data_IF_835226852380
#
_entry.id   IF_835226852380
#
_cell.length_a   1.000
_cell.length_b   1.000
_cell.length_c   1.000
_cell.angle_alpha   90.00
_cell.angle_beta   90.00
_cell.angle_gamma   90.00
#
_symmetry.space_group_name_H-M   'P 1'
#
loop_
_entity.id
_entity.type
_entity.pdbx_description
1 polymer ?
#
# COMPACT_ATOMS: atom_id res chain seq x y z
N UNK A 1 -26.02 -11.86 16.76
CA UNK A 1 -25.85 -11.83 15.37
C UNK A 1 -24.20 -10.69 15.34
N UNK A 2 -23.49 -11.75 15.84
CA UNK A 2 -22.17 -10.51 15.86
C UNK A 2 -20.69 -10.78 15.45
N UNK A 3 -20.91 -12.41 15.17
CA UNK A 3 -19.75 -13.03 14.45
C UNK A 3 -19.25 -12.62 13.65
N UNK A 4 -20.25 -12.86 12.63
CA UNK A 4 -19.93 -12.61 11.21
C UNK A 4 -19.16 -11.74 10.59
N UNK A 5 -19.26 -10.73 11.30
CA UNK A 5 -18.50 -9.00 10.60
C UNK A 5 -17.53 -9.35 11.70
N UNK A 6 -16.75 -9.98 12.74
CA UNK A 6 -15.59 -9.84 13.03
C UNK A 6 -14.51 -10.56 12.27
N UNK A 7 -15.42 -11.55 12.02
CA UNK A 7 -14.75 -13.10 11.32
C UNK A 7 -14.25 -12.05 9.58
N UNK A 8 -15.11 -11.07 8.96
CA UNK A 8 -14.93 -10.62 7.67
C UNK A 8 -14.42 -9.81 7.83
N UNK A 9 -14.59 -8.91 9.15
CA UNK A 9 -12.86 -7.62 9.13
C UNK A 9 -11.42 -8.39 9.68
N UNK A 10 -11.54 -9.08 10.06
CA UNK A 10 -10.12 -10.00 10.19
C UNK A 10 -9.60 -10.59 8.83
N UNK A 11 -10.47 -11.19 8.46
CA UNK A 11 -9.96 -11.55 6.67
C UNK A 11 -9.42 -10.62 6.15
N UNK A 12 -10.49 -9.49 5.91
CA UNK A 12 -10.35 -8.84 4.69
C UNK A 12 -9.08 -7.77 5.18
N UNK A 13 -8.48 -7.85 6.70
CA UNK A 13 -7.35 -6.95 7.41
C UNK A 13 -5.92 -8.54 6.70
N UNK A 14 -6.48 -9.40 6.93
CA UNK A 14 -4.89 -10.04 6.50
C UNK A 14 -4.96 -9.93 4.77
N UNK A 15 -6.16 -9.74 4.19
CA UNK A 15 -6.15 -10.02 2.38
C UNK A 15 -5.52 -8.64 2.01
N UNK A 16 -5.75 -7.37 3.09
CA UNK A 16 -5.19 -6.13 2.49
C UNK A 16 -3.52 -6.49 3.13
N UNK A 17 -3.35 -6.59 4.04
CA UNK A 17 -1.74 -6.90 4.13
C UNK A 17 -1.33 -7.82 3.29
N UNK A 18 -1.65 -8.52 2.94
CA UNK A 18 -1.18 -9.84 1.83
C UNK A 18 -0.85 -8.82 0.68
N UNK A 19 -1.62 -7.59 0.14
CA UNK A 19 -1.69 -6.78 -1.03
C UNK A 19 -0.83 -5.81 -0.78
N UNK A 20 -0.67 -5.53 0.72
CA UNK A 20 0.92 -4.50 0.58
C UNK A 20 1.90 -4.87 0.73
N UNK A 21 1.90 -6.50 1.19
CA UNK A 21 3.23 -7.01 1.12
C UNK A 21 3.71 -7.41 -0.49
N UNK A 22 2.67 -7.81 -1.41
CA UNK A 22 3.05 -7.66 -2.91
C UNK A 22 3.15 -6.07 -3.17
N UNK A 23 2.79 -5.04 -2.98
CA UNK A 23 3.21 -3.95 -3.39
C UNK A 23 4.80 -3.08 -2.66
N UNK A 24 4.75 -4.02 -1.41
CA UNK A 24 6.20 -3.51 -1.02
C UNK A 24 7.31 -4.47 -1.64
N UNK A 25 7.19 -5.45 -2.11
CA UNK A 25 7.59 -6.33 -2.59
C UNK A 25 7.79 -6.44 -4.23
N UNK A 26 6.94 -5.20 -5.02
CA UNK A 26 7.50 -4.86 -6.24
C UNK A 26 8.38 -3.03 -6.18
N UNK A 27 8.10 -2.79 -5.18
CA UNK A 27 9.05 -1.12 -4.81
C UNK A 27 10.36 -1.83 -4.53
N UNK A 28 10.70 -2.89 -4.25
CA UNK A 28 12.13 -3.15 -4.28
C UNK A 28 12.97 -3.24 -5.21
N UNK A 29 12.62 -2.93 -6.39
CA UNK A 29 12.99 -2.26 -7.87
C UNK A 29 13.13 -0.78 -7.79
N UNK A 30 13.21 -0.35 -6.67
CA UNK A 30 13.45 1.26 -6.46
C UNK A 30 14.17 1.23 -5.63
N UNK A 31 14.91 2.50 -5.66
CA UNK A 31 15.73 2.85 -4.22
C UNK A 31 15.10 3.28 -2.86
N UNK A 32 13.26 2.39 -2.60
CA UNK A 32 12.79 3.25 -1.51
C UNK A 32 13.65 1.81 -0.49
N UNK A 33 12.51 2.27 0.47
CA UNK A 33 12.32 1.70 2.29
C UNK A 33 10.72 1.26 1.90
N UNK A 34 10.07 -0.15 1.93
CA UNK A 34 8.89 -0.25 1.99
C UNK A 34 8.52 -1.20 3.05
N UNK A 35 7.49 -0.81 4.40
CA UNK A 35 8.00 -1.47 5.37
C UNK A 35 6.40 -1.88 5.50
N UNK A 36 5.28 -2.73 5.79
CA UNK A 36 3.99 -2.99 6.28
C UNK A 36 4.04 -2.71 7.50
N UNK A 37 3.01 -1.92 7.96
CA UNK A 37 2.97 -1.60 9.38
C UNK A 37 1.62 -1.75 9.97
N UNK A 38 1.40 -2.98 10.78
CA UNK A 38 0.72 -3.66 11.54
C UNK A 38 0.03 -2.30 12.50
N UNK A 39 -1.53 -1.98 12.25
CA UNK A 39 -2.34 -1.14 13.21
C UNK A 39 -3.56 -1.07 13.52
N UNK A 40 -4.33 -0.40 13.58
CA UNK A 40 -6.10 -0.42 13.48
C UNK A 40 -6.54 -0.76 11.93
N UNK A 41 -5.46 -0.42 10.99
CA UNK A 41 -5.83 -1.30 9.33
C UNK A 41 -4.17 -1.05 8.74
N UNK A 42 -3.73 -2.24 8.18
CA UNK A 42 -2.29 -2.11 7.87
C UNK A 42 -2.16 -1.46 6.82
N UNK A 43 -0.67 -0.54 6.82
CA UNK A 43 -0.56 0.11 5.69
C UNK A 43 0.76 -0.06 5.14
N UNK A 44 1.58 0.02 4.27
CA UNK A 44 2.65 0.19 3.60
C UNK A 44 3.19 1.77 3.74
N UNK A 45 4.53 1.56 4.78
CA UNK A 45 5.08 2.53 5.02
C UNK A 45 6.13 2.98 3.81
N UNK A 46 6.15 4.02 3.24
CA UNK A 46 7.78 3.78 1.80
C UNK A 46 7.86 5.04 2.07
N UNK A 47 9.56 5.09 2.35
CA UNK A 47 10.55 6.15 2.24
C UNK A 47 12.18 5.93 1.29
N UNK A 48 12.04 7.33 0.75
CA UNK A 48 13.13 7.49 0.19
C UNK A 48 14.03 7.97 0.99
N UNK A 49 15.12 6.64 1.05
CA UNK A 49 16.46 6.99 1.59
C UNK A 49 17.36 8.46 1.62
N UNK A 50 16.93 8.62 0.15
CA UNK A 50 17.95 9.86 -0.32
C UNK A 50 17.27 11.37 0.54
N UNK A 51 16.10 11.23 1.17
CA UNK A 51 15.39 12.26 1.51
C UNK A 51 14.80 11.96 2.50
N UNK A 52 15.10 12.62 3.47
CA UNK A 52 14.49 12.62 5.10
C UNK A 52 12.60 12.92 4.94
N UNK A 53 12.45 13.83 4.07
CA UNK A 53 11.23 13.85 4.22
C UNK A 53 10.25 13.60 3.14
N UNK A 54 11.07 12.50 2.54
CA UNK A 54 9.56 11.87 1.24
C UNK A 54 9.82 10.57 1.75
N UNK A 55 8.72 10.69 2.70
CA UNK A 55 7.54 9.82 3.12
C UNK A 55 6.42 9.51 2.87
N UNK A 56 5.99 8.58 2.56
CA UNK A 56 4.30 8.05 2.27
C UNK A 56 3.96 6.88 2.80
N UNK A 57 2.31 7.10 3.42
CA UNK A 57 2.00 6.00 3.78
C UNK A 57 0.59 5.42 3.00
N UNK A 58 0.54 4.54 2.17
CA UNK A 58 -0.04 3.77 1.71
C UNK A 58 -1.24 2.85 2.00
N UNK A 59 -2.35 2.87 1.98
CA UNK A 59 -3.25 1.97 2.08
C UNK A 59 -3.75 1.17 1.17
N UNK A 60 -4.71 0.07 1.85
CA UNK A 60 -5.15 -0.90 0.89
C UNK A 60 -6.33 -1.19 1.21
N UNK A 61 -7.44 -0.24 0.41
CA UNK A 61 -8.76 -0.85 0.60
C UNK A 61 -9.48 -2.21 -0.15
N UNK A 62 -10.22 -2.68 0.29
CA UNK A 62 -10.86 -3.57 -0.50
C UNK A 62 -12.07 -3.04 -1.27
N UNK A 63 -12.35 -3.19 -2.56
CA UNK A 63 -13.15 -3.59 -3.41
C UNK A 63 -14.19 -3.83 -3.89
N UNK A 64 -15.01 -4.22 -4.61
CA UNK A 64 -15.94 -5.28 -5.04
C UNK A 64 -15.62 -6.61 -5.68
N UNK A 65 -14.20 -6.01 -6.16
CA UNK A 65 -13.25 -7.26 -7.49
C UNK A 65 -12.16 -7.07 -7.33
N UNK A 66 -11.53 -6.27 -6.62
CA UNK A 66 -10.23 -5.92 -6.45
C UNK A 66 -9.44 -5.11 -5.10
N UNK A 67 -8.28 -4.65 -5.10
CA UNK A 67 -7.75 -3.90 -3.93
C UNK A 67 -7.37 -2.23 -4.43
N UNK A 68 -7.68 -1.72 -3.78
CA UNK A 68 -7.68 -0.17 -4.49
C UNK A 68 -6.23 0.41 -3.57
N UNK A 69 -4.92 1.00 -4.06
CA UNK A 69 -3.86 1.52 -2.92
C UNK A 69 -4.54 3.24 -2.98
N UNK A 70 -4.41 3.89 -1.89
CA UNK A 70 -4.46 4.89 -1.89
C UNK A 70 -3.17 5.97 -0.95
N UNK A 71 -2.98 6.53 -1.38
CA UNK A 71 -2.24 7.52 -0.34
C UNK A 71 -2.74 8.58 0.76
N UNK A 72 -1.89 8.51 1.14
CA UNK A 72 -2.42 9.01 3.23
C UNK A 72 -3.07 10.48 2.58
N UNK A 73 -2.88 10.99 1.78
CA UNK A 73 -4.01 12.35 1.48
C UNK A 73 -5.19 11.71 0.63
N UNK A 74 -5.21 10.52 0.45
CA UNK A 74 -6.72 10.59 -0.40
C UNK A 74 -6.52 10.20 -2.11
N UNK A 75 -5.49 10.17 -2.48
CA UNK A 75 -5.41 9.95 -4.26
C UNK A 75 -4.99 8.18 -4.37
N UNK A 76 -6.02 7.96 -5.62
CA UNK A 76 -5.57 6.35 -5.95
C UNK A 76 -4.28 6.14 -6.79
N UNK A 77 -3.57 5.52 -6.57
CA UNK A 77 -2.76 4.94 -6.88
C UNK A 77 -2.32 3.98 -7.54
N UNK A 78 -3.62 3.15 -7.98
CA UNK A 78 -4.08 2.20 -8.52
C UNK A 78 -4.42 0.97 -7.84
N UNK A 79 -4.59 -0.55 -8.24
CA UNK A 79 -5.19 -1.43 -7.91
C UNK A 79 -4.32 -2.87 -7.68
N UNK A 80 -4.11 -3.64 -7.06
CA UNK A 80 -4.08 -5.36 -6.93
C UNK A 80 -3.85 -5.93 -8.18
N UNK A 81 -4.34 -5.39 -9.53
CA UNK A 81 -4.51 -5.87 -10.79
C UNK A 81 -3.10 -5.16 -12.02
N UNK A 82 -2.46 -4.34 -10.99
CA UNK A 82 -2.13 -3.34 -11.77
C UNK A 82 -0.58 -2.54 -11.11
N UNK A 83 -0.13 -3.27 -10.26
CA UNK A 83 1.16 -3.45 -9.04
C UNK A 83 2.46 -2.85 -9.72
N UNK A 84 3.31 -3.04 -11.02
CA UNK A 84 3.97 -2.23 -11.48
C UNK A 84 3.72 -0.71 -11.64
N UNK A 85 2.67 -0.25 -12.45
CA UNK A 85 2.51 0.71 -12.60
C UNK A 85 1.93 1.36 -11.40
N UNK A 86 1.38 1.15 -10.20
CA UNK A 86 1.32 1.73 -8.34
C UNK A 86 2.43 1.63 -7.95
N UNK A 87 3.48 0.87 -8.24
CA UNK A 87 4.52 0.58 -7.22
C UNK A 87 5.41 2.22 -8.27
N UNK A 88 5.36 2.00 -9.17
CA UNK A 88 6.17 3.05 -9.80
C UNK A 88 5.42 4.19 -9.22
N UNK A 89 4.09 5.07 -9.51
CA UNK A 89 3.65 5.49 -9.12
C UNK A 89 3.66 6.53 -7.50
N UNK A 90 3.99 5.34 -6.82
CA UNK A 90 4.37 5.18 -5.20
C UNK A 90 6.07 5.75 -5.39
N UNK A 91 6.21 5.05 -5.85
CA UNK A 91 8.16 5.61 -6.22
C UNK A 91 8.26 7.03 -6.47
N UNK A 92 7.54 7.30 -7.61
CA UNK A 92 7.34 9.04 -7.70
C UNK A 92 6.78 9.47 -7.28
N UNK A 93 6.21 9.63 -6.10
CA UNK A 93 5.67 10.49 -4.98
C UNK A 93 6.69 10.67 -4.32
N UNK A 94 7.01 9.74 -3.67
CA UNK A 94 8.60 9.44 -2.98
C UNK A 94 10.13 10.25 -3.31
N UNK A 95 9.73 10.23 -4.74
CA UNK A 95 10.82 11.48 -5.04
C UNK A 95 11.98 10.37 -5.84
N UNK A 96 12.02 8.77 -5.53
CA UNK A 96 12.21 7.73 -6.46
C UNK A 96 12.97 7.65 -7.84
N UNK A 97 11.74 7.93 -8.69
CA UNK A 97 11.60 7.80 -9.90
C UNK A 97 11.33 9.28 -10.67
N UNK A 98 11.94 9.66 -11.54
CA UNK A 98 11.27 10.96 -12.58
C UNK A 98 10.03 10.65 -12.84
N UNK A 99 9.36 11.26 -13.55
CA UNK A 99 7.51 11.42 -13.64
C UNK A 99 7.60 10.76 -15.32
#
# INVERSE_FOLDING_TARGET
MTRSRQEEATCATSEEHGHLGKLADELSRYDVRADVVDGQGPYLRVSNPASTYAVEDVICERREHDYAFIASFGVHLGGSGSLGVTAHKVAWLVGATEA
#
